data_IF_107219588988
#
_entry.id   IF_107219588988
#
_cell.length_a   1.000
_cell.length_b   1.000
_cell.length_c   1.000
_cell.angle_alpha   90.00
_cell.angle_beta   90.00
_cell.angle_gamma   90.00
#
_symmetry.space_group_name_H-M   'P 1'
#
loop_
_entity.id
_entity.type
_entity.pdbx_description
1 polymer ?
#
# COMPACT_ATOMS: atom_id res chain seq x y z
N UNK A 1 33.69 78.79 -41.34
CA UNK A 1 34.68 78.04 -41.82
C UNK A 1 35.78 77.79 -40.23
N UNK A 2 36.09 76.62 -40.31
CA UNK A 2 37.11 76.75 -38.90
C UNK A 2 37.86 76.97 -38.85
N UNK A 3 38.23 78.05 -37.46
CA UNK A 3 39.12 78.83 -37.51
C UNK A 3 40.51 78.50 -36.02
N UNK A 4 39.97 77.48 -35.13
CA UNK A 4 40.47 77.29 -33.97
C UNK A 4 40.09 75.82 -34.39
N UNK A 5 42.03 74.90 -33.49
CA UNK A 5 41.40 73.40 -32.86
C UNK A 5 41.86 73.24 -31.87
N UNK A 6 41.17 73.53 -30.85
CA UNK A 6 41.89 73.36 -29.49
C UNK A 6 41.89 71.84 -28.77
N UNK A 7 43.00 71.14 -28.79
CA UNK A 7 43.25 70.06 -28.02
C UNK A 7 43.89 70.06 -26.34
N UNK A 8 43.60 69.22 -25.65
CA UNK A 8 43.76 69.50 -23.85
C UNK A 8 43.95 67.75 -23.92
N UNK A 9 45.02 67.93 -23.13
CA UNK A 9 45.02 66.49 -22.32
C UNK A 9 44.78 65.22 -22.95
N UNK A 10 45.46 65.13 -24.35
CA UNK A 10 45.16 63.94 -24.85
C UNK A 10 46.41 63.39 -26.16
N UNK A 11 46.68 62.08 -25.70
CA UNK A 11 48.08 61.88 -26.32
C UNK A 11 49.43 62.38 -25.94
N UNK A 12 49.69 63.36 -26.85
CA UNK A 12 50.91 63.85 -26.88
C UNK A 12 50.75 65.61 -26.39
N UNK A 13 49.52 65.92 -26.18
CA UNK A 13 49.41 66.85 -26.00
C UNK A 13 48.97 67.19 -24.33
N UNK A 14 49.65 67.20 -23.54
CA UNK A 14 50.14 67.45 -22.30
C UNK A 14 49.17 68.66 -21.67
N UNK A 15 48.82 69.81 -22.50
CA UNK A 15 48.15 70.84 -21.88
C UNK A 15 47.12 70.91 -23.31
N UNK A 16 46.79 71.92 -23.05
CA UNK A 16 45.50 72.66 -23.74
C UNK A 16 46.62 73.41 -24.69
N UNK A 17 46.35 72.99 -25.94
CA UNK A 17 47.01 73.87 -27.25
C UNK A 17 46.09 74.16 -28.34
N UNK A 18 46.32 75.56 -29.09
CA UNK A 18 45.35 76.22 -29.93
C UNK A 18 46.77 75.91 -31.29
N UNK A 19 45.61 75.09 -32.17
CA UNK A 19 45.93 75.65 -33.81
C UNK A 19 44.78 77.02 -33.95
N UNK A 20 45.33 77.64 -34.39
CA UNK A 20 44.60 79.07 -34.88
C UNK A 20 44.96 79.69 -35.98
N UNK A 21 43.68 79.64 -36.98
CA UNK A 21 44.29 79.86 -38.55
C UNK A 21 43.18 80.31 -39.05
N UNK A 22 43.40 81.32 -40.03
CA UNK A 22 42.13 81.94 -41.03
C UNK A 22 42.71 81.71 -42.49
N UNK A 23 43.20 80.84 -42.60
CA UNK A 23 44.00 80.47 -44.07
C UNK A 23 42.84 78.85 -44.73
N UNK A 24 42.73 78.77 -45.81
CA UNK A 24 41.57 77.18 -46.45
C UNK A 24 42.53 76.63 -46.49
N UNK A 25 43.55 76.50 -46.51
CA UNK A 25 44.85 75.45 -46.59
C UNK A 25 45.80 75.28 -45.89
N UNK A 26 45.82 74.40 -44.78
CA UNK A 26 46.95 74.46 -43.48
C UNK A 26 47.18 72.80 -43.99
N UNK A 27 48.90 73.06 -43.28
CA UNK A 27 50.05 72.14 -43.70
C UNK A 27 50.47 72.39 -42.52
N UNK A 28 50.53 70.67 -41.92
CA UNK A 28 50.80 70.66 -40.45
C UNK A 28 51.58 69.56 -40.65
N UNK A 29 52.94 69.59 -40.34
CA UNK A 29 54.10 68.84 -40.49
C UNK A 29 54.76 68.28 -39.24
N UNK A 30 55.40 67.40 -38.88
CA UNK A 30 56.48 67.67 -37.81
C UNK A 30 56.85 66.04 -37.97
N UNK A 31 57.75 65.42 -36.76
CA UNK A 31 58.44 64.43 -36.51
C UNK A 31 57.17 63.06 -35.90
N UNK A 32 57.57 61.38 -36.37
CA UNK A 32 56.99 60.62 -35.78
C UNK A 32 56.78 60.92 -34.41
N UNK A 33 55.28 60.71 -33.64
CA UNK A 33 55.10 61.12 -32.21
C UNK A 33 54.36 62.47 -32.37
N UNK A 34 54.56 63.37 -32.91
CA UNK A 34 54.25 64.60 -32.30
C UNK A 34 52.67 64.85 -32.32
N UNK A 35 51.53 63.57 -32.30
CA UNK A 35 50.53 64.05 -32.36
C UNK A 35 49.44 63.85 -33.42
N UNK A 36 50.51 63.78 -34.58
CA UNK A 36 49.36 64.35 -35.79
C UNK A 36 48.48 63.53 -36.10
N UNK A 37 48.07 62.30 -35.75
CA UNK A 37 47.32 61.12 -36.18
C UNK A 37 46.49 61.28 -34.82
N UNK A 38 46.65 62.18 -33.63
CA UNK A 38 45.76 62.52 -32.73
C UNK A 38 44.87 63.45 -32.85
N UNK A 39 45.34 64.48 -33.85
CA UNK A 39 44.82 65.63 -34.06
C UNK A 39 43.70 65.07 -35.54
N UNK A 40 43.90 64.07 -36.72
CA UNK A 40 43.26 63.50 -37.64
C UNK A 40 41.84 63.13 -36.72
N UNK A 41 42.84 62.34 -35.76
CA UNK A 41 41.41 61.20 -35.24
C UNK A 41 40.33 62.14 -34.17
N UNK A 42 40.81 63.33 -34.01
CA UNK A 42 39.98 64.11 -33.05
C UNK A 42 38.81 64.43 -34.31
N UNK A 43 39.59 65.01 -35.73
CA UNK A 43 38.32 65.90 -36.37
C UNK A 43 37.57 64.20 -36.94
N UNK A 44 37.95 63.46 -36.83
CA UNK A 44 37.69 62.03 -37.16
C UNK A 44 35.97 61.42 -36.43
N UNK A 45 36.81 61.34 -35.53
CA UNK A 45 35.13 61.13 -34.27
C UNK A 45 35.59 61.76 -32.97
N UNK A 46 35.31 63.21 -33.41
CA UNK A 46 34.97 64.40 -32.46
C UNK A 46 34.01 64.02 -30.86
N UNK A 47 33.49 63.31 -31.08
CA UNK A 47 32.94 62.27 -30.05
C UNK A 47 33.33 61.39 -29.17
N UNK A 48 34.29 60.76 -29.51
CA UNK A 48 35.00 59.70 -28.59
C UNK A 48 35.41 60.38 -27.23
N UNK A 49 35.19 59.47 -26.10
CA UNK A 49 35.33 59.84 -24.98
C UNK A 49 36.86 60.35 -24.61
N UNK A 50 38.14 60.46 -25.64
CA UNK A 50 39.47 60.70 -25.45
C UNK A 50 39.18 62.07 -25.60
N UNK A 51 38.38 62.75 -26.36
CA UNK A 51 38.61 64.18 -26.91
C UNK A 51 37.42 65.07 -26.10
N UNK A 52 36.75 64.76 -25.24
CA UNK A 52 35.70 65.44 -24.50
C UNK A 52 36.21 66.69 -23.66
N UNK A 53 37.68 67.28 -23.84
CA UNK A 53 38.36 68.35 -23.54
C UNK A 53 38.62 68.97 -24.67
N UNK A 54 38.68 68.57 -25.79
CA UNK A 54 39.10 69.03 -26.75
C UNK A 54 37.78 69.93 -27.63
N UNK A 55 38.15 71.08 -28.45
CA UNK A 55 37.08 71.70 -29.38
C UNK A 55 37.28 72.71 -30.59
N UNK A 56 36.50 72.17 -31.06
CA UNK A 56 36.33 72.97 -32.52
C UNK A 56 35.73 74.60 -32.30
N UNK A 57 36.69 75.79 -32.83
CA UNK A 57 35.98 76.87 -33.16
C UNK A 57 36.15 77.52 -34.19
N UNK A 58 34.89 78.13 -34.80
CA UNK A 58 33.42 78.47 -34.23
C UNK A 58 32.87 76.90 -34.39
N UNK A 59 31.93 76.12 -33.52
CA UNK A 59 31.34 74.93 -33.65
C UNK A 59 30.74 74.66 -35.23
N UNK A 60 31.87 73.84 -35.46
CA UNK A 60 31.06 73.23 -37.73
C UNK A 60 29.97 72.32 -37.00
N UNK A 61 29.07 72.40 -37.65
CA UNK A 61 27.83 71.77 -37.82
C UNK A 61 27.99 70.69 -39.11
N UNK A 62 29.07 70.95 -40.23
CA UNK A 62 29.06 71.03 -41.47
C UNK A 62 30.02 69.20 -41.14
N UNK A 63 29.74 68.26 -42.05
CA UNK A 63 30.36 66.86 -42.49
C UNK A 63 31.91 67.33 -42.69
N UNK A 64 32.66 66.69 -41.42
CA UNK A 64 34.20 67.21 -41.89
C UNK A 64 34.59 65.37 -42.31
N UNK A 65 35.11 65.90 -43.15
CA UNK A 65 35.78 64.55 -43.99
C UNK A 65 36.92 64.87 -43.88
N UNK A 66 37.33 62.95 -43.29
CA UNK A 66 38.72 62.84 -42.53
C UNK A 66 38.90 61.49 -43.42
N UNK A 67 40.26 61.45 -44.30
CA UNK A 67 41.04 60.54 -44.42
C UNK A 67 42.39 60.25 -43.75
N UNK A 68 42.21 59.12 -42.86
CA UNK A 68 43.45 58.77 -42.12
C UNK A 68 43.10 57.54 -41.79
N UNK A 69 43.78 56.70 -40.79
CA UNK A 69 43.97 55.14 -40.60
C UNK A 69 42.83 54.57 -40.14
N UNK A 70 42.23 55.76 -39.08
CA UNK A 70 40.90 55.06 -38.56
C UNK A 70 39.60 54.89 -39.58
N UNK A 71 40.20 55.94 -40.56
CA UNK A 71 39.09 56.24 -41.48
C UNK A 71 39.16 53.96 -42.41
N UNK A 72 40.34 54.22 -42.68
CA UNK A 72 40.71 52.86 -43.23
C UNK A 72 40.41 51.57 -42.49
N UNK A 73 40.77 51.73 -41.21
CA UNK A 73 39.95 50.14 -40.79
C UNK A 73 38.36 50.21 -40.68
N UNK A 74 37.72 51.39 -40.23
CA UNK A 74 36.99 51.33 -40.38
C UNK A 74 35.81 50.69 -41.62
N UNK A 75 35.96 51.51 -42.94
CA UNK A 75 35.64 51.46 -44.19
C UNK A 75 36.07 50.30 -45.24
N UNK A 76 37.00 49.88 -45.05
CA UNK A 76 38.01 48.89 -45.56
C UNK A 76 38.29 47.32 -44.76
N UNK A 77 37.73 46.35 -45.12
CA UNK A 77 37.95 45.13 -44.39
C UNK A 77 38.43 43.81 -45.84
N UNK A 78 39.72 43.09 -45.64
CA UNK A 78 39.37 42.33 -46.10
C UNK A 78 38.96 40.73 -46.00
N UNK A 79 37.92 40.23 -46.43
CA UNK A 79 37.28 38.79 -45.98
C UNK A 79 38.20 37.95 -46.14
N UNK A 80 38.14 36.86 -45.15
CA UNK A 80 38.96 35.78 -44.76
C UNK A 80 38.61 35.15 -46.58
N UNK A 81 37.51 34.79 -46.93
CA UNK A 81 36.89 34.07 -48.27
C UNK A 81 37.71 34.54 -49.71
N UNK A 82 38.23 36.43 -49.72
CA UNK A 82 38.46 36.20 -50.76
C UNK A 82 39.72 37.44 -51.04
N UNK A 83 40.97 37.09 -50.89
CA UNK A 83 42.16 37.66 -51.08
C UNK A 83 42.13 39.06 -52.28
N UNK A 84 42.07 39.89 -51.69
CA UNK A 84 42.25 41.59 -52.74
C UNK A 84 40.76 42.14 -52.82
N UNK A 85 39.94 41.26 -52.17
CA UNK A 85 38.82 42.43 -52.37
C UNK A 85 38.70 43.09 -51.22
N UNK A 86 38.71 44.53 -51.31
CA UNK A 86 38.09 45.43 -50.61
C UNK A 86 36.70 45.75 -50.93
N UNK A 87 36.16 45.09 -49.58
CA UNK A 87 34.69 45.50 -49.36
C UNK A 87 34.42 46.69 -48.83
N UNK A 88 33.62 47.69 -49.16
CA UNK A 88 33.07 49.32 -48.52
C UNK A 88 32.01 49.28 -47.94
N UNK A 89 31.86 48.71 -46.22
CA UNK A 89 30.64 49.24 -46.01
C UNK A 89 31.06 48.48 -44.21
N UNK A 90 31.30 48.87 -43.19
CA UNK A 90 31.02 49.10 -41.54
C UNK A 90 30.02 48.27 -41.03
N UNK A 91 29.00 47.95 -42.09
CA UNK A 91 27.53 47.65 -41.50
C UNK A 91 27.70 46.06 -41.99
N UNK A 92 28.34 45.88 -43.29
CA UNK A 92 28.06 44.39 -43.90
C UNK A 92 29.41 43.61 -43.11
N UNK A 93 30.26 44.73 -42.64
CA UNK A 93 31.22 43.35 -41.34
C UNK A 93 30.36 42.65 -40.69
N UNK A 94 30.16 44.14 -39.50
CA UNK A 94 29.00 43.16 -38.62
C UNK A 94 28.27 42.28 -38.77
N UNK A 95 27.54 42.05 -39.89
CA UNK A 95 26.49 41.60 -40.08
C UNK A 95 26.85 40.03 -40.50
N UNK A 96 27.98 40.01 -41.36
CA UNK A 96 29.02 38.99 -41.48
C UNK A 96 29.14 38.30 -40.45
N UNK A 97 30.18 39.19 -39.72
CA UNK A 97 30.31 38.35 -38.15
C UNK A 97 29.30 37.67 -37.17
N UNK A 98 28.45 38.59 -37.23
CA UNK A 98 27.17 38.54 -36.65
C UNK A 98 26.54 36.51 -37.24
N UNK A 99 26.53 36.79 -38.54
CA UNK A 99 26.14 35.22 -39.34
C UNK A 99 27.12 34.22 -39.20
N UNK A 100 28.26 34.35 -38.83
CA UNK A 100 29.65 33.39 -38.79
C UNK A 100 29.55 32.98 -37.39
N UNK A 101 29.33 33.76 -36.02
CA UNK A 101 28.84 33.49 -34.80
C UNK A 101 27.76 32.44 -34.65
N UNK A 102 26.74 33.13 -35.47
CA UNK A 102 25.48 32.08 -35.24
C UNK A 102 25.93 30.63 -35.89
N UNK A 103 26.40 30.68 -37.49
CA UNK A 103 26.34 29.28 -37.77
C UNK A 103 27.65 28.39 -36.94
N UNK A 104 28.36 29.07 -36.30
CA UNK A 104 29.42 28.09 -34.81
C UNK A 104 28.33 27.63 -34.30
N UNK A 105 27.75 28.67 -33.51
CA UNK A 105 26.64 27.67 -32.15
C UNK A 105 25.92 26.77 -32.74
N UNK A 106 25.06 27.06 -34.08
CA UNK A 106 24.22 26.07 -34.60
C UNK A 106 25.29 24.97 -34.70
N UNK A 107 26.46 24.66 -35.21
CA UNK A 107 26.76 23.53 -35.36
C UNK A 107 27.17 23.06 -33.87
N UNK A 108 27.69 23.91 -32.95
CA UNK A 108 27.68 23.42 -31.52
C UNK A 108 26.73 23.09 -30.96
N UNK A 109 25.60 23.60 -31.16
CA UNK A 109 24.24 23.05 -30.31
C UNK A 109 23.82 21.93 -31.04
N UNK A 110 24.02 21.18 -32.59
CA UNK A 110 23.60 20.11 -33.44
C UNK A 110 24.72 19.15 -32.84
N UNK A 111 26.20 19.02 -32.57
CA UNK A 111 26.68 18.41 -31.96
C UNK A 111 26.30 17.95 -30.64
N UNK A 112 26.27 18.80 -29.40
CA UNK A 112 25.79 18.64 -28.59
C UNK A 112 23.88 17.93 -28.22
N UNK A 113 23.37 18.32 -28.86
CA UNK A 113 22.12 17.46 -29.79
C UNK A 113 22.24 15.71 -30.29
N UNK A 114 23.24 15.81 -31.07
CA UNK A 114 23.72 14.15 -31.57
C UNK A 114 24.10 13.68 -30.26
N UNK A 115 24.80 13.87 -29.27
CA UNK A 115 25.21 13.45 -28.02
C UNK A 115 24.81 12.86 -26.99
N UNK A 116 23.48 13.82 -26.83
CA UNK A 116 22.43 13.79 -25.95
C UNK A 116 21.60 12.47 -26.42
N UNK A 117 21.50 12.59 -28.03
CA UNK A 117 20.23 11.65 -28.27
C UNK A 117 20.95 10.12 -28.20
N UNK A 118 22.36 10.18 -28.38
CA UNK A 118 23.61 8.93 -28.02
C UNK A 118 23.54 8.51 -26.82
N UNK A 119 23.22 9.12 -26.12
CA UNK A 119 23.53 8.70 -24.44
C UNK A 119 21.77 8.22 -24.10
N UNK A 120 20.62 8.94 -24.61
CA UNK A 120 19.19 8.48 -24.59
C UNK A 120 19.02 7.01 -24.89
N UNK A 121 19.82 6.85 -26.16
CA UNK A 121 19.55 5.40 -27.14
C UNK A 121 20.75 4.50 -26.13
N UNK A 122 21.85 4.88 -25.68
CA UNK A 122 22.67 3.97 -24.76
C UNK A 122 21.90 3.60 -23.66
N UNK A 123 21.23 4.54 -22.59
CA UNK A 123 20.84 4.50 -21.47
C UNK A 123 19.15 3.70 -21.86
N UNK A 124 18.15 3.79 -22.53
CA UNK A 124 17.47 2.77 -23.01
C UNK A 124 17.99 1.26 -23.70
N UNK A 125 18.59 1.33 -24.00
CA UNK A 125 19.20 0.10 -24.92
C UNK A 125 19.62 -0.81 -23.52
N UNK A 126 20.21 -0.20 -22.46
CA UNK A 126 20.62 -0.79 -21.42
C UNK A 126 19.75 -1.04 -20.13
N UNK A 127 18.43 -0.40 -20.24
CA UNK A 127 17.25 -0.52 -19.37
C UNK A 127 16.42 -1.78 -20.07
N UNK A 128 16.36 -2.07 -21.18
CA UNK A 128 15.92 -2.91 -22.19
C UNK A 128 16.34 -4.21 -22.04
N UNK A 129 17.92 -3.94 -21.79
CA UNK A 129 18.79 -5.47 -21.82
C UNK A 129 18.19 -5.97 -20.09
N UNK A 130 18.57 -5.38 -19.55
CA UNK A 130 18.21 -5.15 -17.85
C UNK A 130 17.05 -6.03 -17.85
N UNK A 131 15.96 -5.19 -18.67
CA UNK A 131 14.75 -5.90 -18.10
C UNK A 131 14.41 -7.00 -19.16
N UNK A 132 14.50 -7.27 -19.84
CA UNK A 132 15.05 -8.91 -20.86
C UNK A 132 15.81 -9.78 -19.68
N UNK A 133 16.67 -9.69 -19.34
CA UNK A 133 17.62 -10.11 -18.00
C UNK A 133 16.39 -10.82 -17.11
N UNK A 134 15.77 -9.92 -16.61
CA UNK A 134 15.29 -10.14 -15.66
C UNK A 134 13.85 -11.18 -15.63
N UNK A 135 13.07 -10.54 -17.12
CA UNK A 135 12.48 -11.08 -17.43
C UNK A 135 12.72 -13.13 -17.88
N UNK A 136 13.89 -13.31 -18.46
CA UNK A 136 14.17 -14.61 -18.76
C UNK A 136 14.96 -15.36 -17.30
N UNK A 137 15.06 -14.75 -16.79
CA UNK A 137 15.54 -15.35 -15.00
C UNK A 137 14.17 -15.75 -14.46
N UNK A 138 13.29 -14.56 -14.52
CA UNK A 138 12.09 -15.14 -14.22
C UNK A 138 10.76 -16.37 -14.69
N UNK A 139 11.46 -16.35 -16.24
CA UNK A 139 11.26 -17.42 -17.26
C UNK A 139 11.75 -18.48 -16.67
N UNK A 140 13.23 -19.33 -16.40
CA UNK A 140 13.72 -19.70 -16.05
C UNK A 140 12.81 -20.48 -14.60
N UNK A 141 13.17 -19.36 -13.62
CA UNK A 141 12.33 -19.95 -12.38
C UNK A 141 11.53 -20.48 -12.32
N UNK A 142 9.98 -19.87 -13.73
CA UNK A 142 8.97 -20.49 -13.84
C UNK A 142 8.82 -21.85 -14.75
N UNK A 143 10.17 -21.90 -15.43
CA UNK A 143 10.07 -23.45 -16.31
C UNK A 143 10.70 -24.63 -15.17
N UNK A 144 11.47 -23.76 -14.76
CA UNK A 144 11.89 -25.23 -13.06
C UNK A 144 10.65 -25.75 -12.25
N UNK A 145 9.56 -24.78 -11.95
CA UNK A 145 9.26 -25.08 -11.46
C UNK A 145 7.12 -25.80 -11.96
N UNK A 146 7.37 -25.37 -13.20
CA UNK A 146 6.02 -25.94 -13.72
C UNK A 146 6.73 -27.06 -14.70
N UNK A 147 8.12 -27.16 -15.48
CA UNK A 147 8.50 -28.38 -16.28
C UNK A 147 8.69 -30.00 -15.27
N UNK A 148 7.68 -30.32 -15.28
CA UNK A 148 8.01 -32.25 -14.45
C UNK A 148 6.29 -32.47 -13.99
N UNK A 149 6.25 -32.92 -12.75
CA UNK A 149 5.10 -33.33 -12.06
C UNK A 149 4.19 -31.90 -12.06
N UNK A 150 4.00 -31.00 -12.56
CA UNK A 150 2.94 -30.13 -12.76
C UNK A 150 1.61 -29.71 -11.31
N UNK A 151 2.90 -30.14 -10.32
CA UNK A 151 1.71 -29.79 -9.12
C UNK A 151 1.66 -28.52 -8.87
N UNK A 152 3.04 -27.18 -9.07
CA UNK A 152 2.70 -26.34 -8.88
C UNK A 152 2.09 -25.22 -9.91
N UNK A 153 1.38 -25.94 -10.98
CA UNK A 153 1.41 -25.16 -12.48
C UNK A 153 0.18 -24.35 -11.94
N UNK A 154 -0.77 -24.65 -11.34
CA UNK A 154 -2.13 -23.71 -10.91
C UNK A 154 -2.10 -22.48 -10.30
N UNK A 155 -0.70 -22.52 -9.26
CA UNK A 155 0.01 -21.09 -8.86
C UNK A 155 0.37 -20.25 -10.07
N UNK A 156 0.90 -20.53 -11.63
CA UNK A 156 1.23 -19.38 -12.28
C UNK A 156 -0.22 -19.60 -13.61
N UNK A 157 -1.51 -19.90 -13.44
CA UNK A 157 -2.69 -19.43 -14.09
C UNK A 157 -2.61 -18.98 -14.75
N UNK A 158 -2.88 -18.38 -16.15
CA UNK A 158 -3.41 -17.05 -16.91
C UNK A 158 -1.41 -15.97 -16.93
N UNK A 159 -0.40 -16.97 -16.44
CA UNK A 159 0.53 -15.85 -16.77
C UNK A 159 1.94 -17.20 -17.11
N UNK A 160 1.61 -18.45 -17.59
CA UNK A 160 2.38 -19.31 -18.49
C UNK A 160 2.59 -18.99 -20.10
N UNK A 161 1.91 -17.64 -20.20
CA UNK A 161 1.84 -17.78 -21.81
C UNK A 161 2.66 -16.31 -22.57
N UNK A 162 3.13 -15.82 -21.84
CA UNK A 162 3.89 -14.24 -22.10
C UNK A 162 4.85 -13.84 -21.22
N UNK A 163 6.74 -14.05 -21.29
CA UNK A 163 7.29 -13.23 -21.02
C UNK A 163 6.69 -12.48 -19.99
N UNK A 164 7.04 -11.65 -20.69
CA UNK A 164 6.51 -9.61 -20.33
C UNK A 164 5.23 -9.84 -18.85
N UNK A 165 4.35 -10.41 -19.32
CA UNK A 165 3.19 -10.64 -18.85
C UNK A 165 3.06 -11.01 -17.04
N UNK A 166 4.29 -12.34 -17.43
CA UNK A 166 4.70 -12.87 -15.57
C UNK A 166 5.35 -11.35 -15.23
N UNK A 167 6.33 -10.90 -15.68
CA UNK A 167 7.24 -10.17 -15.24
C UNK A 167 6.74 -8.88 -14.97
N UNK A 168 5.60 -8.33 -15.75
CA UNK A 168 4.55 -7.37 -15.19
C UNK A 168 3.87 -7.52 -13.81
N UNK A 169 2.99 -8.98 -13.67
CA UNK A 169 2.95 -9.41 -12.94
C UNK A 169 3.13 -9.44 -10.97
N UNK A 170 4.53 -9.60 -11.54
CA UNK A 170 5.77 -9.69 -10.60
C UNK A 170 6.18 -8.30 -9.68
N UNK A 171 6.61 -7.82 -10.89
CA UNK A 171 6.70 -6.06 -10.43
C UNK A 171 5.68 -5.03 -9.65
N UNK A 172 4.55 -5.75 -9.82
CA UNK A 172 3.34 -5.34 -9.36
C UNK A 172 2.85 -6.31 -7.69
N UNK A 173 3.96 -7.29 -7.28
CA UNK A 173 3.94 -7.78 -5.63
C UNK A 173 4.98 -6.98 -5.23
N UNK A 174 4.08 -6.73 -3.92
CA UNK A 174 5.06 -5.90 -3.16
C UNK A 174 6.04 -6.97 -2.52
N UNK A 175 7.52 -6.66 -2.70
CA UNK A 175 8.26 -7.75 -2.22
C UNK A 175 8.30 -7.86 -0.58
N UNK A 176 8.53 -9.33 0.08
CA UNK A 176 8.24 -9.72 1.04
C UNK A 176 9.95 -8.74 1.52
N UNK A 177 9.39 -8.93 3.04
CA UNK A 177 10.82 -8.52 3.88
C UNK A 177 11.82 -9.77 4.03
N UNK A 178 10.88 -10.74 4.39
CA UNK A 178 11.87 -12.07 5.08
C UNK A 178 11.68 -12.97 4.16
N UNK A 179 12.10 -13.82 3.75
CA UNK A 179 12.58 -14.63 3.21
C UNK A 179 11.38 -15.75 3.24
N UNK A 180 10.90 -16.62 2.35
CA UNK A 180 9.81 -17.51 3.17
C UNK A 180 10.19 -18.69 3.88
N UNK A 181 9.86 -19.08 4.79
CA UNK A 181 10.48 -20.13 5.66
C UNK A 181 9.92 -21.49 4.92
N UNK A 182 8.68 -21.94 4.11
CA UNK A 182 7.90 -23.18 3.56
C UNK A 182 8.95 -23.09 2.01
N UNK A 183 10.09 -24.46 2.07
CA UNK A 183 10.72 -25.31 1.17
C UNK A 183 9.75 -25.55 0.11
N UNK A 184 10.07 -25.18 -1.10
CA UNK A 184 9.25 -25.87 -2.03
C UNK A 184 9.01 -27.56 -1.95
N UNK A 185 9.51 -28.23 -1.82
CA UNK A 185 8.85 -29.67 -1.41
C UNK A 185 8.03 -29.96 -0.75
N UNK A 186 7.87 -28.93 0.66
CA UNK A 186 6.56 -29.02 1.37
C UNK A 186 5.74 -28.48 0.78
N UNK A 187 5.39 -27.25 0.07
CA UNK A 187 4.30 -26.78 -0.64
C UNK A 187 3.52 -27.42 -2.10
N UNK A 188 4.69 -28.24 -2.87
CA UNK A 188 4.46 -29.51 -3.85
C UNK A 188 3.41 -30.39 -2.98
N UNK A 189 3.64 -31.32 -1.45
CA UNK A 189 3.19 -32.09 -0.77
C UNK A 189 1.75 -31.38 -0.04
N UNK A 190 1.72 -30.17 -0.33
CA UNK A 190 0.45 -29.68 0.58
C UNK A 190 -0.57 -29.61 -1.05
N UNK A 191 0.32 -29.09 -1.85
CA UNK A 191 -0.54 -28.92 -2.85
C UNK A 191 -1.23 -30.46 -3.76
N UNK A 192 -0.05 -31.15 -3.41
CA UNK A 192 -0.82 -32.63 -3.54
C UNK A 192 -1.77 -33.25 -2.84
N UNK A 193 -1.71 -32.65 -1.62
CA UNK A 193 -2.46 -33.24 -0.42
C UNK A 193 -3.95 -32.52 -0.69
N UNK A 194 -4.13 -31.24 -0.39
CA UNK A 194 -5.29 -30.07 -1.13
C UNK A 194 -5.66 -30.36 -3.14
N UNK A 195 -5.11 -31.39 -4.06
CA UNK A 195 -5.81 -31.82 -4.98
C UNK A 195 -5.88 -32.98 -5.23
N UNK A 196 -5.70 -33.87 -4.31
CA UNK A 196 -6.35 -35.12 -3.98
C UNK A 196 -7.73 -35.13 -4.26
N UNK A 197 -8.61 -35.43 -5.05
CA UNK A 197 -10.05 -35.64 -5.39
C UNK A 197 -10.30 -36.77 -4.53
N UNK A 198 -9.58 -37.68 -3.87
CA UNK A 198 -10.21 -38.87 -2.59
C UNK A 198 -10.80 -38.18 -1.31
N UNK A 199 -9.69 -37.00 -0.63
CA UNK A 199 -10.35 -36.37 0.08
C UNK A 199 -11.66 -36.00 0.46
N UNK A 200 -12.51 -37.30 1.40
CA UNK A 200 -13.57 -37.26 2.00
C UNK A 200 -13.78 -35.97 2.88
N UNK A 201 -14.50 -35.00 2.52
CA UNK A 201 -15.11 -34.29 3.58
C UNK A 201 -15.13 -34.92 4.62
N UNK A 202 -14.51 -34.19 6.20
CA UNK A 202 -15.51 -34.92 7.16
C UNK A 202 -16.55 -34.48 7.32
N UNK A 203 -17.26 -35.71 7.94
CA UNK A 203 -18.62 -35.76 7.71
C UNK A 203 -19.07 -34.51 8.93
N UNK A 204 -20.33 -33.78 9.38
CA UNK A 204 -20.33 -32.82 9.89
C UNK A 204 -21.11 -33.80 11.04
N UNK A 205 -20.39 -33.74 12.14
CA UNK A 205 -20.31 -34.04 13.96
C UNK A 205 -22.35 -33.89 13.57
N UNK A 206 -23.34 -34.88 13.75
CA UNK A 206 -24.71 -34.97 13.64
C UNK A 206 -24.61 -34.05 15.23
N UNK A 207 -25.74 -33.62 14.70
CA UNK A 207 -26.87 -32.21 16.02
C UNK A 207 -26.98 -33.05 17.01
N UNK A 208 -26.73 -33.38 18.09
CA UNK A 208 -27.31 -34.56 19.48
C UNK A 208 -28.33 -33.61 19.84
N UNK A 209 -29.54 -33.63 20.12
CA UNK A 209 -31.06 -33.66 19.98
C UNK A 209 -31.46 -34.48 21.05
N UNK A 210 -31.75 -33.83 22.70
CA UNK A 210 -32.44 -34.46 23.36
C UNK A 210 -33.83 -34.86 23.76
N UNK A 211 -34.34 -35.03 23.20
CA UNK A 211 -35.94 -35.28 22.53
C UNK A 211 -37.06 -35.12 24.16
N UNK A 212 -35.95 -35.24 25.25
CA UNK A 212 -37.06 -35.22 26.76
C UNK A 212 -36.53 -33.95 27.61
N UNK A 213 -36.56 -33.13 26.75
CA UNK A 213 -36.18 -32.06 28.38
C UNK A 213 -36.95 -31.87 28.98
N UNK A 214 -38.59 -32.14 28.05
CA UNK A 214 -39.76 -31.45 28.98
C UNK A 214 -39.93 -32.59 30.38
N UNK A 215 -39.02 -33.39 30.44
CA UNK A 215 -38.85 -34.01 31.53
C UNK A 215 -38.20 -33.64 32.91
N UNK A 216 -37.23 -32.67 32.29
CA UNK A 216 -36.23 -31.86 33.67
C UNK A 216 -37.00 -30.62 33.69
N UNK A 217 -38.13 -30.31 32.92
CA UNK A 217 -38.65 -29.31 33.61
C UNK A 217 -40.58 -29.80 34.06
N UNK A 218 -40.23 -31.12 34.56
CA UNK A 218 -41.63 -30.95 34.90
C UNK A 218 -41.67 -30.59 37.01
N UNK A 219 -42.79 -30.01 37.13
CA UNK A 219 -42.92 -29.52 38.49
C UNK A 219 -42.67 -31.02 39.80
N UNK A 220 -43.47 -31.86 39.27
CA UNK A 220 -43.12 -32.51 40.31
C UNK A 220 -41.60 -33.16 40.86
N UNK A 221 -40.62 -32.78 39.94
CA UNK A 221 -39.17 -33.22 40.50
C UNK A 221 -39.24 -31.93 41.43
N UNK A 222 -39.70 -31.03 41.60
CA UNK A 222 -38.99 -30.07 42.91
C UNK A 222 -40.79 -30.43 43.86
N UNK A 223 -41.70 -31.25 43.96
CA UNK A 223 -42.71 -31.31 44.79
C UNK A 223 -42.20 -32.33 46.13
N UNK A 224 -42.25 -31.90 46.79
CA UNK A 224 -42.46 -33.10 47.64
C UNK A 224 -43.28 -33.77 47.99
N UNK A 225 -42.98 -35.18 48.03
CA UNK A 225 -44.20 -36.11 47.74
C UNK A 225 -44.54 -37.07 49.15
N UNK A 226 -45.68 -36.44 49.42
CA UNK A 226 -45.75 -36.76 51.25
C UNK A 226 -47.43 -36.97 50.78
N UNK A 227 -47.46 -37.81 52.08
CA UNK A 227 -49.30 -38.45 52.12
C UNK A 227 -50.28 -37.22 52.38
N UNK A 228 -51.37 -37.77 52.61
CA UNK A 228 -52.82 -36.75 53.16
C UNK A 228 -52.11 -36.16 54.22
N UNK A 229 -51.43 -35.06 54.80
CA UNK A 229 -51.23 -34.26 55.87
C UNK A 229 -52.42 -34.17 57.20
N UNK A 230 -53.47 -34.33 56.75
CA UNK A 230 -54.62 -34.21 57.43
C UNK A 230 -54.89 -35.39 58.20
N UNK A 231 -54.40 -36.71 57.90
CA UNK A 231 -54.62 -37.80 58.13
C UNK A 231 -53.87 -37.75 59.75
N UNK A 232 -54.66 -37.97 60.72
CA UNK A 232 -53.71 -38.05 62.39
C UNK A 232 -53.05 -39.36 62.56
N UNK A 233 -52.16 -39.60 61.82
CA UNK A 233 -51.12 -40.60 61.49
C UNK A 233 -49.95 -39.87 60.84
N UNK A 234 -50.14 -38.50 59.93
CA UNK A 234 -49.19 -37.95 59.38
C UNK A 234 -48.29 -37.73 60.48
N UNK A 235 -48.49 -36.69 61.21
CA UNK A 235 -47.78 -36.16 62.64
C UNK A 235 -46.74 -37.32 62.93
N UNK A 236 -46.62 -38.36 62.96
CA UNK A 236 -46.12 -39.29 63.28
C UNK A 236 -44.66 -39.63 62.47
N UNK A 237 -45.51 -40.23 61.14
CA UNK A 237 -45.04 -41.00 59.97
C UNK A 237 -43.83 -39.76 59.73
N UNK A 238 -44.39 -38.11 59.54
CA UNK A 238 -43.68 -36.96 59.57
C UNK A 238 -42.49 -37.01 60.68
N UNK A 239 -42.74 -37.15 61.67
CA UNK A 239 -41.41 -36.80 62.70
C UNK A 239 -40.72 -38.02 62.63
N UNK A 240 -41.04 -39.46 62.12
CA UNK A 240 -39.89 -40.68 61.63
C UNK A 240 -39.20 -40.82 60.62
N UNK A 241 -39.84 -39.74 59.64
CA UNK A 241 -39.33 -40.05 58.78
C UNK A 241 -39.65 -41.27 58.17
N UNK A 242 -40.40 -41.90 57.84
CA UNK A 242 -40.39 -43.60 57.81
C UNK A 242 -41.89 -43.91 56.75
N UNK A 243 -41.99 -42.89 55.99
CA UNK A 243 -43.11 -42.79 55.16
C UNK A 243 -43.06 -43.97 54.27
N UNK A 244 -42.30 -44.64 53.52
CA UNK A 244 -41.64 -45.77 52.70
C UNK A 244 -42.26 -47.16 53.35
N UNK A 245 -41.57 -47.06 54.52
CA UNK A 245 -41.85 -48.12 55.20
C UNK A 245 -43.10 -48.54 55.93
N UNK A 246 -43.79 -47.56 56.40
CA UNK A 246 -44.95 -47.48 56.55
C UNK A 246 -45.76 -47.81 55.55
N UNK A 247 -45.76 -47.57 53.92
CA UNK A 247 -46.24 -47.99 52.86
C UNK A 247 -46.17 -49.24 52.50
N UNK A 248 -45.01 -50.22 52.54
CA UNK A 248 -44.24 -51.24 52.33
C UNK A 248 -45.21 -52.25 53.78
N UNK A 249 -45.11 -51.86 54.76
CA UNK A 249 -46.21 -52.52 55.93
C UNK A 249 -47.68 -52.77 55.59
N UNK A 250 -47.79 -52.30 54.78
CA UNK A 250 -49.68 -52.47 54.31
C UNK A 250 -49.59 -53.90 53.64
N UNK A 251 -48.31 -54.12 53.00
CA UNK A 251 -48.39 -55.29 52.35
C UNK A 251 -48.62 -56.55 53.16
N UNK A 252 -48.28 -56.25 54.63
CA UNK A 252 -48.10 -57.64 55.29
C UNK A 252 -49.29 -57.48 55.81
N UNK A 253 -50.27 -56.71 55.59
CA UNK A 253 -51.71 -56.41 56.80
C UNK A 253 -52.34 -57.26 55.95
N UNK A 254 -53.19 -58.65 56.84
CA UNK A 254 -53.95 -59.71 56.18
C UNK A 254 -55.48 -58.92 55.47
N UNK A 255 -56.13 -59.22 54.67
CA UNK A 255 -56.91 -58.56 53.15
C UNK A 255 -58.28 -58.72 54.17
N UNK A 256 -58.38 -59.33 55.56
CA UNK A 256 -59.57 -59.03 56.18
C UNK A 256 -59.11 -58.43 57.56
N UNK A 257 -59.27 -57.75 58.15
CA UNK A 257 -58.56 -56.97 59.23
C UNK A 257 -60.17 -56.61 60.23
N UNK A 258 -60.48 -57.69 61.51
CA UNK A 258 -61.45 -57.66 62.42
C UNK A 258 -61.53 -56.44 63.52
N UNK A 259 -62.68 -55.99 63.57
CA UNK A 259 -62.91 -54.52 64.41
C UNK A 259 -61.92 -54.51 65.53
N UNK A 260 -61.83 -56.16 66.64
CA UNK A 260 -61.09 -56.40 67.52
C UNK A 260 -60.33 -56.31 67.15
N UNK A 261 -59.20 -55.86 65.85
CA UNK A 261 -58.00 -55.72 65.91
C UNK A 261 -56.99 -57.50 65.31
N UNK A 262 -56.54 -57.45 64.46
CA UNK A 262 -55.87 -58.07 63.65
C UNK A 262 -54.21 -58.07 64.86
N UNK A 263 -53.54 -59.49 64.48
CA UNK A 263 -51.98 -59.48 65.10
C UNK A 263 -50.95 -58.29 64.09
N UNK A 264 -50.94 -57.73 64.94
CA UNK A 264 -49.55 -57.10 64.15
C UNK A 264 -48.32 -58.20 63.62
N UNK A 265 -48.01 -58.11 62.58
CA UNK A 265 -46.45 -58.46 61.78
C UNK A 265 -45.30 -57.92 62.91
N UNK A 266 -45.08 -56.52 63.52
CA UNK A 266 -44.11 -56.47 64.13
C UNK A 266 -43.97 -56.38 65.74
N UNK A 267 -45.22 -56.00 66.50
CA UNK A 267 -45.16 -56.49 68.49
C UNK A 267 -45.26 -57.63 68.60
N UNK A 268 -46.57 -58.55 67.26
CA UNK A 268 -47.23 -59.81 67.44
C UNK A 268 -48.23 -59.09 68.63
N UNK A 269 -48.22 -58.11 69.04
CA UNK A 269 -49.82 -57.78 69.32
C UNK A 269 -51.52 -57.63 68.64
N UNK A 270 -52.42 -57.60 69.07
CA UNK A 270 -53.75 -57.38 68.73
C UNK A 270 -53.79 -55.76 68.25
N UNK A 271 -52.99 -55.01 67.35
CA UNK A 271 -53.14 -53.72 67.85
C UNK A 271 -53.75 -53.04 66.31
N UNK A 272 -53.72 -53.97 65.43
CA UNK A 272 -54.30 -53.39 63.70
C UNK A 272 -55.37 -53.52 63.77
N UNK A 273 -56.38 -51.96 64.17
CA UNK A 273 -57.86 -52.60 63.58
C UNK A 273 -58.12 -51.96 62.04
N UNK A 274 -59.51 -52.58 61.85
CA UNK A 274 -60.11 -52.20 60.64
C UNK A 274 -60.02 -50.40 60.52
N UNK A 275 -60.34 -49.69 61.14
CA UNK A 275 -60.15 -48.40 61.40
C UNK A 275 -58.40 -47.43 61.25
N UNK A 276 -57.50 -48.22 61.68
CA UNK A 276 -56.09 -48.16 61.76
C UNK A 276 -55.77 -48.36 60.50
N UNK A 277 -55.98 -49.61 59.97
CA UNK A 277 -55.54 -50.10 58.29
C UNK A 277 -56.52 -49.00 57.62
N UNK A 278 -57.69 -48.25 57.67
CA UNK A 278 -58.10 -47.66 56.80
C UNK A 278 -57.14 -45.93 57.04
N UNK A 279 -56.79 -45.14 57.85
CA UNK A 279 -56.49 -44.07 58.62
C UNK A 279 -55.26 -44.43 57.79
N UNK A 280 -54.39 -45.83 57.54
CA UNK A 280 -52.85 -45.75 56.99
C UNK A 280 -53.01 -45.35 55.54
N UNK A 281 -54.10 -45.87 55.46
CA UNK A 281 -54.57 -45.94 53.66
C UNK A 281 -54.68 -44.71 53.02
N UNK A 282 -55.42 -44.24 53.81
CA UNK A 282 -55.89 -42.59 53.68
C UNK A 282 -55.01 -41.71 53.96
N UNK A 283 -54.16 -41.96 54.67
CA UNK A 283 -52.53 -40.99 53.85
C UNK A 283 -51.92 -41.56 53.12
N UNK A 284 -52.11 -42.19 52.15
CA UNK A 284 -51.75 -42.95 51.10
C UNK A 284 -52.78 -42.60 49.44
N UNK A 285 -53.49 -41.55 49.92
CA UNK A 285 -54.05 -41.05 48.78
C UNK A 285 -54.54 -40.87 47.31
N UNK A 286 -55.38 -41.28 46.77
CA UNK A 286 -54.85 -40.85 45.44
C UNK A 286 -54.09 -39.56 44.75
N UNK A 287 -53.81 -38.55 45.76
CA UNK A 287 -53.09 -37.50 45.26
C UNK A 287 -51.28 -37.84 45.25
N UNK A 288 -51.18 -38.43 46.30
CA UNK A 288 -50.09 -39.20 46.55
C UNK A 288 -49.58 -40.14 45.63
N UNK A 289 -50.59 -41.02 45.44
CA UNK A 289 -50.39 -42.30 44.47
C UNK A 289 -50.10 -41.71 42.90
N UNK A 290 -51.29 -40.84 42.50
CA UNK A 290 -51.00 -39.78 40.88
C UNK A 290 -49.26 -39.18 40.75
N UNK A 291 -49.13 -38.91 41.82
CA UNK A 291 -47.79 -38.21 41.85
C UNK A 291 -46.49 -39.27 41.50
N UNK A 292 -46.70 -40.33 42.63
CA UNK A 292 -45.40 -41.58 42.69
C UNK A 292 -45.71 -42.20 41.18
N UNK A 293 -46.83 -42.52 40.67
CA UNK A 293 -47.34 -42.74 39.04
C UNK A 293 -46.34 -41.92 37.59
N UNK A 294 -46.80 -40.52 38.32
CA UNK A 294 -46.10 -39.71 37.32
C UNK A 294 -44.63 -39.81 37.32
N UNK A 295 -43.99 -39.65 38.10
CA UNK A 295 -42.68 -39.87 38.79
C UNK A 295 -41.97 -41.53 38.30
N UNK A 296 -42.80 -42.24 38.10
CA UNK A 296 -42.56 -43.34 37.36
C UNK A 296 -42.28 -43.66 35.80
N UNK A 297 -43.06 -42.38 35.75
CA UNK A 297 -43.49 -42.39 34.14
C UNK A 297 -42.10 -41.59 33.17
N UNK A 298 -42.15 -40.51 34.22
CA UNK A 298 -40.72 -39.50 33.97
C UNK A 298 -39.63 -40.46 33.88
N UNK A 299 -38.89 -41.15 34.91
CA UNK A 299 -38.42 -42.20 34.83
C UNK A 299 -37.84 -42.77 33.62
N UNK A 300 -38.93 -43.91 33.30
CA UNK A 300 -38.51 -44.54 32.14
C UNK A 300 -39.10 -43.97 30.83
N UNK A 301 -39.12 -42.21 30.33
CA UNK A 301 -39.19 -42.15 29.15
C UNK A 301 -37.85 -40.81 29.37
N UNK A 302 -36.83 -40.82 30.62
CA UNK A 302 -35.60 -40.39 30.64
C UNK A 302 -34.65 -41.59 30.34
N UNK A 303 -34.88 -42.50 30.54
CA UNK A 303 -34.11 -43.72 30.54
C UNK A 303 -33.98 -44.27 28.98
N UNK A 304 -34.72 -43.90 28.54
CA UNK A 304 -35.23 -44.68 26.82
C UNK A 304 -34.86 -42.99 26.06
N UNK A 305 -35.15 -42.19 26.54
CA UNK A 305 -34.03 -41.08 25.53
C UNK A 305 -32.31 -41.36 25.79
N UNK A 306 -32.24 -41.27 27.02
CA UNK A 306 -30.66 -41.15 27.70
C UNK A 306 -30.03 -42.77 26.37
N UNK A 307 -30.66 -43.67 26.23
CA UNK A 307 -30.44 -45.73 25.41
C UNK A 307 -30.47 -44.78 23.96
N UNK A 308 -31.02 -43.71 23.55
CA UNK A 308 -31.30 -43.37 22.53
C UNK A 308 -29.76 -42.34 22.14
N UNK A 309 -29.36 -41.84 23.00
CA UNK A 309 -27.80 -41.10 22.30
C UNK A 309 -26.94 -42.63 22.00
N UNK A 310 -26.54 -42.65 21.45
CA UNK A 310 -25.20 -43.26 20.30
C UNK A 310 -24.10 -43.56 21.84
N UNK A 311 -23.32 -44.19 21.72
CA UNK A 311 -22.06 -44.36 22.35
C UNK A 311 -21.30 -43.51 21.86
N UNK A 312 -20.43 -42.76 22.12
CA UNK A 312 -19.37 -42.20 21.88
C UNK A 312 -18.47 -42.47 20.77
N UNK A 313 -18.19 -43.56 20.95
CA UNK A 313 -17.54 -44.80 19.85
C UNK A 313 -18.21 -45.02 18.48
N UNK A 314 -19.18 -44.28 18.31
CA UNK A 314 -20.27 -44.19 17.34
C UNK A 314 -20.06 -42.87 16.49
N UNK A 315 -19.05 -42.14 17.19
CA UNK A 315 -18.99 -40.64 16.90
C UNK A 315 -17.58 -40.52 16.15
N UNK A 316 -16.57 -40.93 16.79
CA UNK A 316 -14.99 -40.90 16.81
C UNK A 316 -14.82 -42.07 15.65
N UNK A 317 -15.41 -42.05 14.29
CA UNK A 317 -14.42 -42.34 13.62
C UNK A 317 -12.77 -42.42 13.15
#
# INVERSE_FOLDING_TARGET
MLSEIQMTTVASFRGTTSLVTDKKVNLVYGLNGTGKSTLSDFLYKPSDTRFTQCKMLPTVTDTILVYNQSFIHDHFYESDRLNGIFSLSKENKAAEQKIAEAQRQIVGLQDALSAKLQEIKAAQDALDKKRNDAADAIWEIKTNYCGGDRVLEFCLDGLRGQKDRLLSHLLNLPKPTAEPQVAIPQLKKDAEALSDASAKPLEELPELAFAQRAVECNPILSKAIVGNTDSSIAGLIKTLANSDWVKEGLAFLPPKIPDQGSQCPFCQQRTITASLALTIRDYFDGAYTADVSTLGSLERAYRTAVDSIGSCSEYTG
#
